data_IF_998944095442
#
_entry.id   IF_998944095442
#
_cell.length_a   1.000
_cell.length_b   1.000
_cell.length_c   1.000
_cell.angle_alpha   90.00
_cell.angle_beta   90.00
_cell.angle_gamma   90.00
#
_symmetry.space_group_name_H-M   'P 1'
#
loop_
_entity.id
_entity.type
_entity.pdbx_description
1 polymer ?
#
# COMPACT_ATOMS: atom_id res chain seq x y z
N UNK A 1 57.64 29.29 -8.22
CA UNK A 1 57.71 27.87 -8.53
C UNK A 1 56.36 27.27 -8.87
N UNK A 2 55.97 26.56 -10.08
CA UNK A 2 55.01 25.35 -10.54
C UNK A 2 56.03 24.72 -10.60
N UNK A 3 55.86 22.97 -10.14
CA UNK A 3 56.47 21.83 -10.41
C UNK A 3 55.66 20.88 -11.86
N UNK A 4 55.69 20.82 -12.12
CA UNK A 4 55.11 19.57 -13.02
C UNK A 4 54.52 18.43 -12.44
N UNK A 5 53.48 17.69 -12.60
CA UNK A 5 52.68 16.62 -12.73
C UNK A 5 51.78 16.54 -13.41
N UNK A 6 52.17 15.90 -14.47
CA UNK A 6 51.32 15.32 -15.69
C UNK A 6 52.16 14.94 -16.96
N UNK A 7 52.63 13.62 -17.14
CA UNK A 7 52.78 12.23 -18.14
C UNK A 7 52.17 11.18 -17.26
N UNK A 8 51.62 10.65 -16.28
CA UNK A 8 51.18 9.45 -15.66
C UNK A 8 49.72 9.18 -16.23
N UNK A 9 48.60 9.80 -15.84
CA UNK A 9 47.47 9.88 -16.24
C UNK A 9 46.73 9.82 -18.24
N UNK A 10 47.45 10.40 -18.59
CA UNK A 10 47.66 10.06 -20.36
C UNK A 10 48.31 8.59 -20.71
N UNK A 11 48.93 8.17 -20.29
CA UNK A 11 49.47 6.66 -20.07
C UNK A 11 48.39 5.50 -19.72
N UNK A 12 48.25 5.64 -18.45
CA UNK A 12 47.20 5.08 -18.21
C UNK A 12 45.75 4.67 -18.92
N UNK A 13 45.28 6.10 -19.20
CA UNK A 13 44.39 5.86 -20.26
C UNK A 13 44.60 5.31 -21.48
N UNK A 14 45.87 5.65 -22.09
CA UNK A 14 46.43 4.94 -23.19
C UNK A 14 46.31 3.46 -23.27
N UNK A 15 46.59 2.82 -21.96
CA UNK A 15 46.73 1.57 -21.92
C UNK A 15 45.77 1.06 -21.59
N UNK A 16 44.72 1.70 -20.84
CA UNK A 16 43.25 0.97 -20.92
C UNK A 16 42.60 0.71 -21.89
N UNK A 17 42.89 1.51 -23.06
CA UNK A 17 42.25 1.69 -24.64
C UNK A 17 42.64 1.07 -25.24
N UNK A 18 44.24 0.61 -25.31
CA UNK A 18 44.71 -0.54 -26.01
C UNK A 18 44.50 -1.76 -25.32
N UNK A 19 43.77 -2.54 -23.97
CA UNK A 19 43.86 -3.44 -23.67
C UNK A 19 41.92 -3.86 -23.90
N UNK A 20 41.06 -2.99 -23.59
CA UNK A 20 39.62 -3.13 -24.24
C UNK A 20 39.68 -3.36 -25.86
N UNK A 21 40.33 -2.78 -26.68
CA UNK A 21 40.27 -2.41 -28.16
C UNK A 21 41.40 -4.15 -28.54
N UNK A 22 41.88 -4.64 -27.88
CA UNK A 22 42.83 -5.73 -27.96
C UNK A 22 41.27 -7.42 -27.57
N UNK A 23 40.69 -6.99 -26.73
CA UNK A 23 39.52 -7.78 -26.39
C UNK A 23 38.29 -7.21 -26.77
N UNK A 24 37.92 -6.53 -27.50
CA UNK A 24 36.80 -5.97 -28.74
C UNK A 24 37.43 -6.55 -30.06
N UNK A 25 38.67 -6.86 -30.23
CA UNK A 25 39.26 -7.76 -31.69
C UNK A 25 39.27 -9.40 -31.07
N UNK A 26 39.65 -9.94 -29.91
CA UNK A 26 38.92 -11.52 -29.60
C UNK A 26 38.01 -11.52 -29.84
N UNK A 27 36.87 -10.78 -28.92
CA UNK A 27 35.56 -10.86 -29.10
C UNK A 27 34.78 -10.74 -30.32
N UNK A 28 35.30 -10.39 -31.06
CA UNK A 28 35.10 -10.31 -32.79
C UNK A 28 35.34 -11.20 -33.71
N UNK A 29 36.62 -11.87 -33.11
CA UNK A 29 37.01 -12.93 -33.56
C UNK A 29 36.41 -14.42 -33.72
N UNK A 30 36.30 -14.70 -32.18
CA UNK A 30 35.62 -15.89 -31.34
C UNK A 30 33.89 -15.44 -32.09
N UNK A 31 33.46 -14.41 -32.13
CA UNK A 31 32.40 -13.87 -33.25
C UNK A 31 32.15 -15.03 -34.50
N UNK A 32 33.11 -14.45 -35.21
CA UNK A 32 32.93 -14.84 -36.65
C UNK A 32 33.30 -16.34 -36.82
N UNK A 33 33.97 -16.65 -35.88
CA UNK A 33 34.34 -18.13 -35.98
C UNK A 33 32.47 -19.04 -36.04
N UNK A 34 32.13 -18.73 -34.64
CA UNK A 34 30.69 -19.28 -34.41
C UNK A 34 30.20 -19.00 -35.12
N UNK A 35 30.18 -17.87 -36.04
CA UNK A 35 28.79 -17.10 -37.25
C UNK A 35 29.00 -18.29 -38.14
N UNK A 36 30.23 -18.55 -38.88
CA UNK A 36 30.95 -19.44 -40.03
C UNK A 36 30.62 -20.36 -39.72
N UNK A 37 30.76 -21.34 -38.39
CA UNK A 37 30.14 -22.73 -38.21
C UNK A 37 28.64 -22.61 -38.18
N UNK A 38 28.22 -21.81 -37.89
CA UNK A 38 26.70 -21.83 -37.51
C UNK A 38 26.13 -21.97 -39.53
N UNK A 39 26.70 -21.00 -40.44
CA UNK A 39 27.06 -21.03 -41.62
C UNK A 39 27.01 -22.52 -42.20
N UNK A 40 28.32 -23.17 -42.20
CA UNK A 40 28.95 -24.27 -42.43
C UNK A 40 27.34 -25.56 -42.19
N UNK A 41 27.17 -25.20 -41.06
CA UNK A 41 26.25 -26.66 -40.67
C UNK A 41 24.99 -26.28 -41.66
N UNK A 42 24.27 -25.34 -41.42
CA UNK A 42 23.03 -24.60 -42.26
C UNK A 42 23.05 -25.04 -43.18
N UNK A 43 24.17 -24.40 -44.50
CA UNK A 43 24.46 -24.61 -45.73
C UNK A 43 24.58 -26.48 -45.79
N UNK A 44 24.78 -27.31 -45.13
CA UNK A 44 24.56 -28.96 -45.08
C UNK A 44 23.17 -29.77 -45.25
N UNK A 45 22.36 -28.79 -44.78
CA UNK A 45 20.73 -29.73 -44.33
C UNK A 45 20.17 -29.84 -45.71
N UNK A 46 20.07 -30.87 -46.14
CA UNK A 46 18.87 -31.44 -47.19
C UNK A 46 17.09 -30.62 -46.64
N UNK A 47 16.14 -30.93 -47.62
CA UNK A 47 14.79 -30.61 -47.20
C UNK A 47 14.49 -31.15 -46.01
N UNK A 48 14.71 -32.24 -46.00
CA UNK A 48 14.27 -33.18 -44.35
C UNK A 48 15.03 -32.27 -43.17
N UNK A 49 16.22 -31.95 -43.43
CA UNK A 49 16.49 -31.72 -41.93
C UNK A 49 16.37 -30.17 -41.49
N UNK A 50 16.16 -29.14 -42.73
CA UNK A 50 15.04 -28.27 -42.52
C UNK A 50 13.48 -28.19 -41.89
N UNK A 51 13.26 -29.20 -42.83
CA UNK A 51 11.79 -29.83 -41.93
C UNK A 51 11.77 -30.09 -40.65
N UNK A 52 12.90 -31.10 -40.20
CA UNK A 52 12.60 -31.53 -38.57
C UNK A 52 13.12 -30.07 -37.92
N UNK A 53 13.82 -29.31 -38.29
CA UNK A 53 14.11 -28.04 -37.55
C UNK A 53 13.32 -27.35 -37.08
N UNK A 54 12.25 -26.89 -38.46
CA UNK A 54 10.80 -26.33 -38.02
C UNK A 54 9.80 -27.27 -37.32
N UNK A 55 10.00 -28.31 -37.34
CA UNK A 55 8.83 -29.23 -36.00
C UNK A 55 9.28 -28.77 -35.09
N UNK A 56 10.71 -28.69 -34.24
CA UNK A 56 11.74 -28.93 -33.31
C UNK A 56 10.92 -27.28 -32.88
N UNK A 57 11.40 -26.37 -33.81
CA UNK A 57 10.92 -24.93 -33.42
C UNK A 57 9.57 -24.48 -32.96
N UNK A 58 8.07 -25.30 -33.77
CA UNK A 58 7.16 -25.25 -33.78
C UNK A 58 6.86 -25.66 -32.61
N UNK A 59 7.27 -26.66 -31.73
CA UNK A 59 6.90 -27.45 -30.79
C UNK A 59 7.57 -26.79 -29.21
N UNK A 60 8.82 -26.07 -29.92
CA UNK A 60 9.60 -25.52 -28.66
C UNK A 60 8.42 -23.77 -28.39
N UNK A 61 8.03 -23.52 -29.83
CA UNK A 61 7.29 -22.50 -29.66
C UNK A 61 6.02 -22.44 -28.58
N UNK A 62 5.28 -23.54 -29.08
CA UNK A 62 4.08 -24.11 -28.13
C UNK A 62 4.42 -24.41 -27.08
N UNK A 63 5.65 -25.28 -26.49
CA UNK A 63 5.60 -25.44 -25.03
C UNK A 63 6.26 -23.92 -24.55
N UNK A 64 6.80 -22.83 -24.80
CA UNK A 64 6.93 -21.61 -24.49
C UNK A 64 5.20 -21.20 -24.43
N UNK A 65 4.80 -20.78 -25.41
CA UNK A 65 3.72 -20.11 -25.28
C UNK A 65 2.28 -20.69 -24.44
N UNK A 66 2.36 -21.93 -24.20
CA UNK A 66 1.65 -23.07 -23.11
C UNK A 66 2.12 -22.38 -22.05
N UNK A 67 4.02 -22.52 -21.82
CA UNK A 67 4.35 -22.41 -20.54
C UNK A 67 3.98 -20.47 -19.66
N UNK A 68 3.90 -19.27 -20.88
CA UNK A 68 3.26 -18.70 -20.88
C UNK A 68 2.00 -18.43 -20.55
N UNK A 69 0.59 -19.00 -21.16
CA UNK A 69 -0.47 -18.87 -20.50
C UNK A 69 -0.67 -19.47 -19.43
N UNK A 70 0.13 -20.53 -18.90
CA UNK A 70 0.21 -21.76 -17.78
C UNK A 70 0.54 -20.15 -16.68
N UNK A 71 1.26 -19.02 -16.82
CA UNK A 71 1.31 -18.18 -15.83
C UNK A 71 0.31 -17.32 -15.48
N UNK A 72 -0.02 -16.97 -16.81
CA UNK A 72 -1.12 -15.70 -16.53
C UNK A 72 -1.85 -16.36 -16.04
N UNK A 73 -2.40 -17.77 -15.99
CA UNK A 73 -3.55 -18.20 -15.51
C UNK A 73 -3.82 -18.44 -13.91
N UNK A 74 -1.96 -18.78 -13.55
CA UNK A 74 -1.98 -19.02 -12.33
C UNK A 74 -2.04 -17.99 -11.57
N UNK A 75 -1.19 -16.83 -11.85
CA UNK A 75 -1.41 -15.43 -11.72
C UNK A 75 -2.46 -14.55 -11.42
N UNK A 76 -3.01 -14.67 -12.22
CA UNK A 76 -4.74 -14.19 -12.32
C UNK A 76 -5.81 -15.02 -10.90
N UNK A 77 -5.42 -16.70 -10.92
CA UNK A 77 -5.94 -17.10 -9.68
C UNK A 77 -5.29 -16.91 -8.24
N UNK A 78 -3.72 -16.55 -8.23
CA UNK A 78 -3.64 -15.92 -7.05
C UNK A 78 -4.03 -14.38 -7.03
N UNK A 79 -4.27 -13.59 -7.25
CA UNK A 79 -4.92 -12.45 -7.28
C UNK A 79 -5.90 -12.36 -6.95
N UNK A 80 -6.96 -13.77 -7.66
CA UNK A 80 -8.25 -13.44 -6.89
C UNK A 80 -8.78 -13.97 -5.67
N UNK A 81 -7.50 -14.96 -5.45
CA UNK A 81 -7.48 -15.77 -3.65
C UNK A 81 -6.96 -14.78 -3.03
N UNK A 82 -6.04 -14.02 -3.62
CA UNK A 82 -5.69 -12.75 -2.12
C UNK A 82 -7.15 -11.70 -2.64
N UNK A 83 -7.55 -11.04 -3.64
CA UNK A 83 -8.87 -10.61 -3.25
C UNK A 83 -9.89 -10.89 -2.32
N UNK A 84 -10.29 -12.33 -2.30
CA UNK A 84 -10.97 -12.70 -1.66
C UNK A 84 -10.77 -12.91 -0.27
N UNK A 85 -9.74 -13.13 0.18
CA UNK A 85 -8.90 -13.22 1.98
C UNK A 85 -9.30 -11.92 2.26
N UNK A 86 -8.61 -10.77 1.33
CA UNK A 86 -8.78 -9.51 1.89
C UNK A 86 -10.27 -8.88 2.23
N UNK A 87 -11.17 -8.94 0.99
CA UNK A 87 -12.53 -8.78 1.56
C UNK A 87 -13.19 -9.78 2.93
N UNK A 88 -12.80 -10.92 3.36
CA UNK A 88 -12.86 -11.69 3.69
C UNK A 88 -12.43 -11.08 5.47
N UNK A 89 -11.02 -10.44 5.55
CA UNK A 89 -10.68 -9.57 6.53
C UNK A 89 -11.08 -8.56 6.97
N UNK A 90 -12.05 -7.67 5.77
CA UNK A 90 -12.54 -6.56 6.05
C UNK A 90 -13.65 -6.99 6.49
N UNK A 91 -14.50 -7.86 6.25
CA UNK A 91 -15.72 -8.18 6.69
C UNK A 91 -15.94 -8.45 7.90
N UNK A 92 -14.65 -9.31 8.48
CA UNK A 92 -14.13 -9.78 9.63
C UNK A 92 -13.89 -9.02 10.86
N UNK A 93 -13.18 -7.73 9.65
CA UNK A 93 -13.11 -6.07 11.04
C UNK A 93 -14.31 -5.70 11.09
N UNK A 94 -15.40 -5.36 10.05
CA UNK A 94 -16.64 -5.05 10.17
C UNK A 94 -17.30 -5.41 11.49
N UNK A 95 -17.34 -6.89 11.05
CA UNK A 95 -18.33 -8.02 12.31
C UNK A 95 -17.32 -7.19 13.99
N UNK A 96 -16.22 -7.29 13.79
CA UNK A 96 -15.95 -7.12 15.24
C UNK A 96 -16.28 -6.01 15.89
N UNK A 97 -16.14 -4.78 14.33
CA UNK A 97 -16.48 -3.49 14.94
C UNK A 97 -18.26 -3.02 15.18
N UNK A 98 -18.88 -3.92 14.98
CA UNK A 98 -20.23 -4.08 15.09
C UNK A 98 -20.40 -4.94 16.68
N UNK A 99 -19.88 -6.01 16.68
CA UNK A 99 -19.81 -5.97 18.25
C UNK A 99 -18.72 -5.22 19.16
N UNK A 100 -18.30 -4.28 19.04
CA UNK A 100 -17.67 -3.17 19.99
C UNK A 100 -18.37 -2.00 19.73
N UNK A 101 -19.49 -1.96 19.51
CA UNK A 101 -20.51 -0.68 19.39
C UNK A 101 -21.08 -0.08 20.75
N UNK A 102 -21.01 -0.38 21.44
CA UNK A 102 -21.26 -0.35 23.00
C UNK A 102 -20.09 0.76 23.47
N UNK A 103 -20.59 1.60 24.51
CA UNK A 103 -19.02 2.93 24.96
C UNK A 103 -18.69 1.79 26.38
N UNK A 104 -19.64 0.95 26.87
CA UNK A 104 -18.93 -0.27 27.59
C UNK A 104 -17.82 -0.78 27.46
N UNK A 105 -17.95 -1.23 26.00
CA UNK A 105 -16.72 -2.60 25.87
C UNK A 105 -15.84 -1.71 25.17
N UNK A 106 -15.93 -0.60 25.00
CA UNK A 106 -14.58 0.87 24.20
C UNK A 106 -14.17 1.07 25.22
N UNK A 107 -14.52 1.38 26.53
CA UNK A 107 -13.98 1.22 27.94
C UNK A 107 -13.15 0.00 28.44
N UNK A 108 -13.40 -0.70 28.29
CA UNK A 108 -12.51 -1.80 28.45
C UNK A 108 -11.32 -2.38 27.62
N UNK A 109 -11.27 -1.84 26.64
CA UNK A 109 -10.33 -2.08 25.99
C UNK A 109 -8.56 -1.50 26.30
N UNK A 110 -7.94 -2.33 25.95
CA UNK A 110 -6.68 -1.65 26.73
C UNK A 110 -6.50 -0.57 25.58
N UNK A 111 -5.52 0.44 26.24
CA UNK A 111 -5.18 2.04 25.72
C UNK A 111 -4.42 1.95 23.91
N UNK A 112 -3.81 0.74 23.57
CA UNK A 112 -3.01 0.40 22.57
C UNK A 112 -4.73 -0.31 21.35
N UNK A 113 -5.68 -1.38 21.96
CA UNK A 113 -6.72 -2.12 21.44
C UNK A 113 -7.52 -0.45 21.27
N UNK A 114 -7.71 0.20 21.76
CA UNK A 114 -8.41 1.48 21.57
C UNK A 114 -7.73 2.46 20.20
N UNK A 115 -6.90 2.45 20.27
CA UNK A 115 -5.81 3.60 19.50
C UNK A 115 -5.79 2.90 17.90
N UNK A 116 -5.42 1.03 17.74
CA UNK A 116 -5.92 0.39 16.77
C UNK A 116 -7.44 0.71 16.31
N UNK A 117 -8.48 0.37 17.07
CA UNK A 117 -10.02 0.36 17.05
C UNK A 117 -10.35 1.98 16.06
N UNK A 118 -9.73 3.24 15.97
CA UNK A 118 -9.85 4.10 16.05
C UNK A 118 -9.55 4.45 14.82
N UNK A 119 -8.09 3.99 14.69
CA UNK A 119 -7.22 3.94 13.43
C UNK A 119 -8.02 2.95 12.26
N UNK A 120 -8.25 1.66 12.78
CA UNK A 120 -9.45 1.16 11.95
C UNK A 120 -11.23 2.06 11.53
N UNK A 121 -11.38 2.44 12.56
CA UNK A 121 -12.65 3.41 12.60
C UNK A 121 -12.56 4.53 11.53
N UNK A 122 -11.13 5.37 10.95
CA UNK A 122 -10.80 6.09 10.16
C UNK A 122 -10.59 5.55 8.72
N UNK A 123 -9.82 4.15 8.78
CA UNK A 123 -9.62 3.57 7.50
C UNK A 123 -10.99 3.06 6.98
N UNK A 124 -12.18 2.66 7.31
CA UNK A 124 -13.41 2.55 6.85
C UNK A 124 -14.39 3.80 6.68
N UNK A 125 -13.68 5.11 7.16
CA UNK A 125 -14.12 6.15 6.53
C UNK A 125 -13.55 7.09 5.65
N UNK A 126 -12.27 5.94 4.99
CA UNK A 126 -11.81 6.41 3.66
C UNK A 126 -10.71 7.36 3.79
N UNK A 127 -10.18 7.07 5.47
CA UNK A 127 -9.07 7.74 5.24
C UNK A 127 -7.46 6.90 5.32
N UNK A 128 -6.70 7.37 4.88
CA UNK A 128 -5.21 6.32 4.78
C UNK A 128 -4.96 7.01 6.42
N UNK A 129 -5.16 6.15 7.69
CA UNK A 129 -4.74 6.02 8.73
C UNK A 129 -3.62 5.13 9.35
N UNK A 130 -2.34 6.52 9.98
CA UNK A 130 -1.42 5.44 10.11
C UNK A 130 -1.05 5.62 11.94
N UNK A 131 -0.37 4.92 12.82
CA UNK A 131 -0.26 5.03 14.03
C UNK A 131 0.81 5.45 13.91
N UNK A 132 0.91 6.50 15.01
CA UNK A 132 2.29 7.21 15.70
C UNK A 132 3.36 6.24 16.75
N UNK A 133 4.68 6.20 16.61
CA UNK A 133 5.48 5.31 17.73
C UNK A 133 4.73 5.87 18.95
N UNK A 134 4.86 4.72 20.00
CA UNK A 134 4.07 4.80 21.26
C UNK A 134 5.76 5.53 22.41
N UNK A 135 6.56 6.04 21.45
CA UNK A 135 7.57 7.36 22.42
C UNK A 135 7.45 8.27 21.93
N UNK A 136 6.66 8.71 20.99
CA UNK A 136 6.00 9.85 20.81
C UNK A 136 5.63 10.53 21.39
N UNK A 137 5.75 11.23 23.00
CA UNK A 137 5.02 12.12 23.99
C UNK A 137 4.11 13.47 23.49
N UNK A 138 4.40 13.55 22.20
CA UNK A 138 3.62 15.18 21.17
C UNK A 138 2.08 14.96 21.55
N UNK A 139 1.47 14.36 22.08
CA UNK A 139 -0.35 14.32 21.85
C UNK A 139 -0.59 14.34 20.75
N UNK A 140 0.00 13.19 19.79
CA UNK A 140 -1.19 12.80 18.64
C UNK A 140 -0.50 10.85 18.50
N UNK A 141 -1.53 9.87 18.48
CA UNK A 141 -1.67 8.57 18.10
C UNK A 141 -1.70 8.08 16.94
N UNK A 142 -2.51 8.94 16.16
CA UNK A 142 -2.71 8.29 14.64
C UNK A 142 -2.71 9.95 13.50
N UNK A 143 -1.88 9.94 12.43
CA UNK A 143 -2.25 10.49 11.28
C UNK A 143 -2.89 10.30 10.36
N UNK A 144 -3.50 10.86 9.75
CA UNK A 144 -5.07 10.46 9.01
C UNK A 144 -4.57 11.65 7.93
N UNK A 145 -4.80 10.96 6.54
CA UNK A 145 -4.66 11.20 5.48
C UNK A 145 -5.93 10.87 4.17
N UNK A 146 -6.37 11.86 3.46
CA UNK A 146 -7.32 11.83 2.56
C UNK A 146 -7.63 13.52 1.83
N UNK A 147 -7.54 12.82 0.79
CA UNK A 147 -7.62 14.02 -0.34
C UNK A 147 -6.12 14.83 -0.15
N UNK A 148 -4.56 14.72 -0.10
CA UNK A 148 -4.40 14.98 0.37
C UNK A 148 -4.29 16.24 1.60
N UNK A 149 -5.47 16.10 2.35
CA UNK A 149 -5.55 16.65 3.71
C UNK A 149 -5.04 15.95 4.77
N UNK A 150 -3.77 16.54 5.66
CA UNK A 150 -3.50 15.95 7.32
C UNK A 150 -4.16 16.10 8.18
N UNK A 151 -4.52 15.18 8.68
CA UNK A 151 -5.37 15.77 9.67
C UNK A 151 -4.81 14.51 10.90
N UNK A 152 -4.75 14.88 12.48
CA UNK A 152 -4.18 14.04 13.66
C UNK A 152 -5.48 13.92 14.66
N UNK A 153 -5.05 12.59 15.10
CA UNK A 153 -5.82 11.95 16.30
C UNK A 153 -4.98 11.61 17.82
N UNK A 154 -5.71 12.23 18.55
CA UNK A 154 -5.26 12.32 19.93
C UNK A 154 -6.55 11.11 20.44
N UNK A 155 -6.25 10.17 21.14
CA UNK A 155 -6.68 9.17 22.05
C UNK A 155 -6.44 9.15 23.13
N UNK A 156 -7.62 9.42 24.16
CA UNK A 156 -7.53 9.49 25.74
C UNK A 156 -8.59 8.55 26.47
N UNK A 157 -8.29 7.85 26.74
CA UNK A 157 -8.72 6.47 27.20
C UNK A 157 -9.10 7.29 28.94
N UNK A 158 -10.39 7.15 29.35
CA UNK A 158 -11.00 7.01 30.75
C UNK A 158 -10.83 6.62 31.39
N UNK A 159 -10.01 6.46 32.68
CA UNK A 159 -9.72 5.79 34.16
C UNK A 159 -10.46 7.13 35.09
N UNK A 160 -10.47 8.18 34.55
CA UNK A 160 -10.40 9.01 35.60
C UNK A 160 -11.06 10.36 35.31
N UNK A 161 -11.70 11.52 35.32
CA UNK A 161 -13.56 11.55 35.58
C UNK A 161 -13.54 12.62 34.16
N UNK A 162 -12.56 13.33 33.61
CA UNK A 162 -13.01 14.62 32.55
C UNK A 162 -11.34 14.77 31.72
N UNK A 163 -11.66 15.45 30.52
CA UNK A 163 -10.44 15.78 29.81
C UNK A 163 -10.36 17.37 29.88
N UNK A 164 -9.12 17.32 30.24
CA UNK A 164 -8.83 18.61 30.83
C UNK A 164 -8.58 19.98 29.55
N UNK A 165 -8.06 21.20 30.07
CA UNK A 165 -7.43 22.45 29.27
C UNK A 165 -6.26 21.97 28.87
N UNK A 166 -5.05 21.74 29.80
CA UNK A 166 -3.86 21.61 28.89
C UNK A 166 -3.61 20.47 28.10
N UNK A 167 -4.73 19.44 28.22
CA UNK A 167 -4.45 18.09 27.53
C UNK A 167 -5.08 18.63 25.89
N UNK A 168 -5.85 19.25 25.93
CA UNK A 168 -6.47 19.99 24.36
C UNK A 168 -5.46 20.79 23.95
N UNK A 169 -4.47 21.90 24.58
CA UNK A 169 -3.24 22.60 24.82
C UNK A 169 -2.25 21.92 24.07
N UNK A 170 -1.72 20.72 24.99
CA UNK A 170 -1.17 19.86 24.16
C UNK A 170 -1.01 19.45 22.30
N UNK A 171 -1.97 19.19 22.70
CA UNK A 171 -3.13 18.66 21.29
C UNK A 171 -3.06 19.57 20.18
N UNK A 172 -3.59 20.65 20.46
CA UNK A 172 -3.41 22.02 19.77
C UNK A 172 -1.71 22.18 18.97
N UNK A 173 -0.73 21.97 19.96
CA UNK A 173 0.50 22.51 19.22
C UNK A 173 0.89 21.19 18.20
N UNK A 174 0.18 19.84 18.44
CA UNK A 174 0.48 19.16 17.39
C UNK A 174 0.04 19.15 16.28
N UNK A 175 -0.96 19.39 16.57
CA UNK A 175 -1.92 20.20 14.96
C UNK A 175 -0.88 20.82 14.09
N UNK A 176 -0.47 21.83 14.60
CA UNK A 176 0.55 22.99 14.03
C UNK A 176 1.44 22.20 13.64
N UNK A 177 2.25 21.52 14.59
CA UNK A 177 4.11 21.01 14.16
C UNK A 177 3.52 20.12 12.82
N UNK A 178 3.00 19.43 13.18
CA UNK A 178 2.04 18.26 11.66
C UNK A 178 1.45 19.10 10.21
N UNK A 179 1.37 20.64 10.70
CA UNK A 179 0.54 21.39 9.81
C UNK A 179 -0.59 20.67 9.40
N UNK A 180 -1.66 19.91 10.26
CA UNK A 180 -2.58 19.47 10.04
C UNK A 180 -3.93 20.55 9.72
N UNK A 181 -4.67 19.74 9.13
CA UNK A 181 -5.88 21.12 8.98
C UNK A 181 -7.05 21.30 10.10
N UNK A 182 -7.00 19.93 10.70
CA UNK A 182 -8.22 19.49 11.57
C UNK A 182 -6.94 18.47 12.66
N UNK A 183 -7.67 18.48 14.41
CA UNK A 183 -7.34 17.67 14.73
C UNK A 183 -8.56 17.18 15.47
N UNK A 184 -8.45 15.22 15.28
CA UNK A 184 -9.56 14.47 16.26
C UNK A 184 -9.39 14.30 17.81
N UNK A 185 -9.55 14.76 19.07
CA UNK A 185 -9.57 14.23 19.78
C UNK A 185 -10.45 13.89 20.47
N UNK A 186 -10.38 12.44 20.70
CA UNK A 186 -11.29 11.05 20.65
C UNK A 186 -10.86 10.76 21.85
N UNK A 187 -12.22 10.26 23.00
CA UNK A 187 -12.35 9.95 24.10
C UNK A 187 -13.49 9.13 24.21
N UNK A 188 -13.09 8.13 25.31
CA UNK A 188 -14.28 7.51 26.32
C UNK A 188 -14.94 7.95 27.42
N UNK A 189 -14.42 9.36 27.39
CA UNK A 189 -15.42 10.18 28.69
C UNK A 189 -15.71 11.56 28.07
N UNK A 190 -16.44 12.75 29.21
CA UNK A 190 -16.59 13.86 28.64
C UNK A 190 -15.94 14.80 28.45
N UNK A 191 -15.85 15.84 27.87
CA UNK A 191 -15.79 16.98 27.19
C UNK A 191 -16.18 18.23 28.88
N UNK A 192 -14.92 18.95 29.19
CA UNK A 192 -15.39 20.10 30.29
C UNK A 192 -16.19 21.28 29.72
N UNK A 193 -17.01 21.76 30.02
CA UNK A 193 -17.42 23.24 29.53
C UNK A 193 -15.74 23.96 29.33
N UNK A 194 -15.22 24.18 29.60
CA UNK A 194 -13.15 25.24 29.75
C UNK A 194 -13.48 24.39 28.32
N UNK A 195 -13.06 23.36 28.03
CA UNK A 195 -12.64 22.54 27.13
C UNK A 195 -13.36 22.96 25.80
N UNK A 196 -14.71 22.35 25.90
CA UNK A 196 -15.35 23.11 24.53
C UNK A 196 -15.36 24.72 23.97
N UNK A 197 -15.28 25.38 25.30
CA UNK A 197 -15.23 27.06 25.03
C UNK A 197 -13.83 27.16 24.19
N UNK A 198 -12.69 26.39 24.93
CA UNK A 198 -11.31 26.62 24.11
C UNK A 198 -11.54 26.27 22.62
N UNK A 199 -12.10 24.80 22.52
CA UNK A 199 -12.09 24.29 21.22
C UNK A 199 -12.59 25.63 20.08
N UNK A 200 -13.74 25.94 20.50
CA UNK A 200 -14.58 26.48 19.54
C UNK A 200 -13.92 27.41 18.43
N UNK A 201 -12.77 28.46 18.73
CA UNK A 201 -12.54 28.65 17.76
C UNK A 201 -10.83 28.22 17.01
N UNK A 202 -10.57 27.14 17.14
CA UNK A 202 -9.79 26.33 16.95
C UNK A 202 -10.10 25.10 15.64
N UNK A 203 -9.16 24.29 14.98
CA UNK A 203 -9.08 23.33 14.10
C UNK A 203 -9.28 21.91 15.26
N UNK A 204 -10.46 21.93 16.11
CA UNK A 204 -10.29 20.12 16.78
C UNK A 204 -11.99 20.12 16.99
N UNK A 205 -11.40 19.02 16.60
CA UNK A 205 -13.10 18.54 16.51
C UNK A 205 -12.68 17.47 18.13
N UNK A 206 -14.34 17.50 18.50
CA UNK A 206 -13.99 16.86 20.50
C UNK A 206 -14.97 15.93 20.33
N UNK A 207 -14.66 14.54 20.10
CA UNK A 207 -15.35 13.20 19.86
C UNK A 207 -15.68 12.11 21.11
N UNK A 208 -16.52 13.11 22.03
CA UNK A 208 -16.84 11.84 23.19
C UNK A 208 -17.21 10.63 23.28
N UNK A 209 -17.63 10.04 24.55
CA UNK A 209 -17.97 8.44 24.04
C UNK A 209 -19.31 8.24 23.51
N UNK A 210 -20.59 9.05 23.40
CA UNK A 210 -21.47 8.77 22.68
C UNK A 210 -21.51 9.38 21.30
N UNK A 211 -20.59 10.09 20.66
CA UNK A 211 -20.33 10.66 19.43
C UNK A 211 -19.84 9.60 19.05
N UNK A 212 -18.74 9.15 19.68
CA UNK A 212 -17.70 7.64 18.79
C UNK A 212 -18.60 6.61 18.75
N UNK A 213 -19.59 6.65 19.83
CA UNK A 213 -20.90 5.37 19.59
C UNK A 213 -21.19 5.50 18.14
N UNK A 214 -22.02 6.79 18.14
CA UNK A 214 -23.05 6.90 16.76
C UNK A 214 -22.11 6.71 15.12
N UNK A 215 -20.42 7.18 15.44
CA UNK A 215 -19.68 7.24 14.55
C UNK A 215 -19.47 5.99 14.00
N UNK A 216 -19.20 4.71 14.92
CA UNK A 216 -18.78 3.87 14.49
C UNK A 216 -20.27 2.91 14.03
N UNK A 217 -21.29 3.36 14.23
CA UNK A 217 -22.69 2.87 14.10
C UNK A 217 -22.94 3.12 12.60
N UNK A 218 -22.87 4.63 12.19
CA UNK A 218 -22.26 5.10 10.92
C UNK A 218 -21.47 4.59 10.16
N UNK A 219 -20.47 4.18 10.63
CA UNK A 219 -19.46 3.70 9.79
C UNK A 219 -19.72 2.14 9.19
N UNK A 220 -20.19 1.38 9.97
CA UNK A 220 -20.68 0.06 10.17
C UNK A 220 -22.01 0.42 9.06
N UNK A 221 -23.25 1.09 9.19
CA UNK A 221 -24.11 0.92 8.05
C UNK A 221 -23.77 1.04 6.84
N UNK A 222 -22.40 2.71 6.86
CA UNK A 222 -22.17 2.88 5.41
C UNK A 222 -21.67 1.72 4.81
N UNK A 223 -20.78 0.80 5.39
CA UNK A 223 -19.94 -0.29 5.06
C UNK A 223 -21.34 -1.59 4.73
N UNK A 224 -22.21 -1.77 4.96
CA UNK A 224 -23.30 -2.90 5.17
C UNK A 224 -23.76 -1.91 3.85
N UNK A 225 -24.06 -0.91 3.55
CA UNK A 225 -25.06 -0.08 2.06
C UNK A 225 -24.12 -0.34 1.06
N UNK A 226 -22.68 -0.38 1.04
CA UNK A 226 -21.72 -0.57 0.19
C UNK A 226 -21.83 -1.70 -0.29
N UNK A 227 -21.52 -2.94 0.47
CA UNK A 227 -21.34 -4.02 0.16
C UNK A 227 -22.76 -4.39 -0.42
N UNK A 228 -24.15 -4.55 -0.01
CA UNK A 228 -25.42 -4.48 -0.50
C UNK A 228 -25.23 -3.96 -2.08
N UNK A 229 -24.81 -2.64 -1.83
CA UNK A 229 -24.99 -1.89 -3.62
C UNK A 229 -23.76 -2.80 -4.77
N UNK A 230 -22.95 -2.94 -3.89
CA UNK A 230 -21.77 -4.31 -5.07
C UNK A 230 -22.54 -5.30 -5.37
N UNK A 231 -23.30 -6.32 -4.40
CA UNK A 231 -24.21 -7.48 -4.79
C UNK A 231 -24.70 -6.91 -5.55
N UNK A 232 -26.23 -6.23 -5.57
CA UNK A 232 -26.80 -5.97 -6.74
C UNK A 232 -26.47 -5.52 -7.34
N UNK A 233 -25.50 -4.90 -7.82
CA UNK A 233 -24.82 -4.31 -9.28
C UNK A 233 -24.07 -5.31 -9.81
N UNK A 234 -23.30 -6.28 -9.13
CA UNK A 234 -22.94 -7.95 -9.62
C UNK A 234 -24.01 -9.07 -10.09
N UNK A 235 -25.30 -8.59 -9.42
CA UNK A 235 -26.10 -9.50 -9.64
C UNK A 235 -26.95 -8.94 -11.02
N UNK A 236 -27.02 -7.77 -11.42
CA UNK A 236 -27.76 -7.19 -12.09
C UNK A 236 -26.78 -7.13 -13.74
N UNK A 237 -25.52 -7.59 -13.67
CA UNK A 237 -24.12 -7.19 -14.71
C UNK A 237 -24.49 -9.09 -15.09
N UNK A 238 -24.70 -9.95 -14.30
CA UNK A 238 -24.75 -11.44 -14.16
C UNK A 238 -25.92 -11.70 -15.13
N UNK A 239 -27.24 -10.89 -14.77
CA UNK A 239 -28.54 -11.16 -15.84
C UNK A 239 -28.26 -10.44 -17.04
N UNK A 240 -27.77 -9.15 -16.90
CA UNK A 240 -27.50 -9.04 -18.63
C UNK A 240 -26.27 -9.19 -19.46
N UNK A 241 -25.72 -10.27 -19.14
CA UNK A 241 -24.11 -10.94 -19.12
C UNK A 241 -24.33 -12.41 -19.84
N UNK A 242 -25.85 -12.93 -19.96
CA UNK A 242 -25.75 -13.94 -20.66
C UNK A 242 -26.02 -13.61 -21.72
N UNK A 243 -25.52 -14.31 -23.22
CA UNK A 243 -26.05 -14.33 -24.13
C UNK A 243 -26.93 -15.76 -24.41
N UNK A 244 -27.82 -15.45 -24.88
CA UNK A 244 -28.91 -16.68 -25.67
C UNK A 244 -28.16 -16.80 -26.62
N UNK A 245 -27.86 -18.39 -26.34
CA UNK A 245 -27.49 -19.01 -27.89
C UNK A 245 -27.78 -20.60 -27.43
#
# INVERSE_FOLDING_TARGET
MRKGKRPYKKRAARIRWNVNFIFLMITVKVLLVIVSNIYAFFSGLDVFGWLYATIVLSVLALLFWMSQSYEKQMNEKRFLQKKLILEEQKQKQVQRMKEQTTLEKLKQMHWHQFETFIKQLYDFRGYKATLTPATCDGGKEIILIKDNVISVVECKKYNSPKVTRPDIQKFHSAILDMKAQIGYFVTTGEFTKPVMEYCKHKPIELINGETLVKLVMETVRQFEETESGKLLYTSMEFLEGEPVN
#
